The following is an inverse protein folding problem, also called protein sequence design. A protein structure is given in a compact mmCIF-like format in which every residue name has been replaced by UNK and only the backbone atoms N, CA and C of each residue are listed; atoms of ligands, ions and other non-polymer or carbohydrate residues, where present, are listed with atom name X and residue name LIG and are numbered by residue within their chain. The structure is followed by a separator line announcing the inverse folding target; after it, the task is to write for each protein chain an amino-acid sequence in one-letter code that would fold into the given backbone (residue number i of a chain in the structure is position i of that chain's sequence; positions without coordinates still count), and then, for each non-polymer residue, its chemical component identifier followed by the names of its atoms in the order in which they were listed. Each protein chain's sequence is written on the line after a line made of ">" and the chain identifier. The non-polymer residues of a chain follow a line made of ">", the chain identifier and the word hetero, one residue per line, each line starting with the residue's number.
data_IF_245989762732
#
_entry.id   IF_245989762732
#
_cell.length_a   1.000
_cell.length_b   1.000
_cell.length_c   1.000
_cell.angle_alpha   90.00
_cell.angle_beta   90.00
_cell.angle_gamma   90.00
#
_symmetry.space_group_name_H-M   'P 1'
#
loop_
_entity.id
_entity.type
_entity.pdbx_description
1 polymer ?
#
# COMPACT_ATOMS: atom_id res chain seq x y z
N UNK A 1 3.15 -13.95 24.55
CA UNK A 1 2.87 -13.31 23.24
C UNK A 1 3.96 -12.51 22.85
N UNK A 2 4.72 -12.44 21.57
CA UNK A 2 6.64 -11.67 21.19
C UNK A 2 5.85 -10.47 21.21
N UNK A 3 6.44 -10.02 22.24
CA UNK A 3 6.55 -8.29 22.40
C UNK A 3 6.70 -7.25 21.00
N UNK A 4 7.44 -7.95 20.31
CA UNK A 4 7.35 -8.03 18.72
C UNK A 4 6.29 -7.61 18.02
N UNK A 5 5.36 -8.34 18.05
CA UNK A 5 3.71 -8.84 17.99
C UNK A 5 3.03 -7.83 18.21
N UNK A 6 3.19 -7.51 19.59
CA UNK A 6 2.47 -6.46 20.07
C UNK A 6 2.67 -4.61 19.52
N UNK A 7 3.86 -4.68 19.77
CA UNK A 7 5.08 -3.23 19.23
C UNK A 7 3.90 -2.98 17.47
N UNK A 8 3.77 -3.97 16.91
CA UNK A 8 3.72 -4.02 15.45
C UNK A 8 1.97 -3.68 15.62
N UNK A 9 1.24 -4.04 16.21
CA UNK A 9 -0.11 -3.78 15.94
C UNK A 9 -0.45 -2.58 16.91
N UNK A 10 0.09 -1.94 18.00
CA UNK A 10 0.22 -0.59 18.30
C UNK A 10 0.69 0.02 17.67
N UNK A 11 1.64 -0.23 16.99
CA UNK A 11 2.08 0.88 15.35
C UNK A 11 0.93 0.80 14.68
N UNK A 12 0.50 0.07 14.06
CA UNK A 12 -0.77 -0.18 12.91
C UNK A 12 -1.69 0.74 13.56
N UNK A 13 -2.39 0.52 15.05
CA UNK A 13 -2.97 1.79 15.38
C UNK A 13 -2.95 2.59 15.25
N UNK A 14 -1.64 3.46 15.83
CA UNK A 14 -1.41 4.96 15.79
C UNK A 14 -1.66 4.56 14.03
N UNK A 15 -1.18 4.28 13.19
CA UNK A 15 -1.00 4.54 11.98
C UNK A 15 -2.71 4.71 11.40
N UNK A 16 -3.29 4.05 11.61
CA UNK A 16 -5.18 4.02 11.48
C UNK A 16 -5.48 5.22 11.85
N UNK A 17 -5.06 5.94 13.04
CA UNK A 17 -5.37 7.18 13.56
C UNK A 17 -4.75 8.29 13.05
N UNK A 18 -3.73 8.04 12.33
CA UNK A 18 -2.57 9.83 11.90
C UNK A 18 -3.10 9.75 10.39
N UNK A 19 -3.96 8.72 9.53
CA UNK A 19 -4.42 8.26 8.36
C UNK A 19 -5.37 9.04 8.47
N UNK A 20 -6.52 8.43 9.71
CA UNK A 20 -7.86 9.17 9.92
C UNK A 20 -7.98 10.68 9.91
N UNK A 21 -6.52 11.22 10.80
CA UNK A 21 -6.27 12.28 11.05
C UNK A 21 -6.09 13.02 9.83
N UNK A 22 -5.29 12.71 9.05
CA UNK A 22 -4.97 13.31 7.56
C UNK A 22 -6.52 13.58 6.80
N UNK A 23 -7.27 12.70 6.70
CA UNK A 23 -8.28 12.70 6.07
C UNK A 23 -9.29 13.70 6.41
N UNK A 24 -9.48 13.97 7.94
CA UNK A 24 -9.89 15.18 8.16
C UNK A 24 -9.34 16.16 8.13
N UNK A 25 -8.27 16.58 8.03
CA UNK A 25 -7.86 17.65 7.73
C UNK A 25 -7.80 18.09 6.46
N UNK A 26 -7.73 16.93 5.67
CA UNK A 26 -8.35 17.25 3.64
C UNK A 26 -9.63 17.76 3.51
N UNK A 27 -10.25 16.80 4.38
CA UNK A 27 -11.76 17.21 4.23
C UNK A 27 -12.23 18.48 4.90
N UNK A 28 -11.51 18.65 5.86
CA UNK A 28 -11.98 20.28 6.64
C UNK A 28 -11.23 21.36 5.88
N UNK A 29 -10.38 20.98 4.53
CA UNK A 29 -9.51 21.88 4.15
C UNK A 29 -10.45 22.66 2.76
N UNK A 30 -12.13 22.03 2.61
CA UNK A 30 -12.92 22.18 1.42
C UNK A 30 -12.53 22.28 0.20
N UNK A 31 -11.49 21.74 -0.29
CA UNK A 31 -11.31 21.68 -1.87
C UNK A 31 -10.82 19.99 -2.31
N UNK A 32 -12.21 19.76 -1.19
CA UNK A 32 -12.52 18.19 -1.70
C UNK A 32 -11.23 17.02 -0.74
N UNK A 33 -11.78 15.75 -0.85
CA UNK A 33 -11.24 14.74 -0.14
C UNK A 33 -10.43 13.80 -0.71
N UNK A 34 -9.88 12.66 0.00
CA UNK A 34 -8.92 11.65 -0.56
C UNK A 34 -10.24 11.00 -1.62
N UNK A 35 -9.17 10.68 -2.75
CA UNK A 35 -10.30 9.55 -3.77
C UNK A 35 -11.54 8.36 -3.13
N UNK A 36 -10.90 7.54 -1.95
CA UNK A 36 -11.33 6.71 -1.47
C UNK A 36 -12.32 7.33 -0.81
N UNK A 37 -12.01 8.55 0.19
CA UNK A 37 -13.05 8.97 0.84
C UNK A 37 -14.18 9.98 0.63
N UNK A 38 -14.01 9.67 -1.03
CA UNK A 38 -14.82 11.01 -1.58
C UNK A 38 -16.69 10.62 -1.33
N UNK A 39 -16.64 9.31 -1.91
CA UNK A 39 -17.79 8.64 -1.82
C UNK A 39 -18.78 8.45 -0.83
N UNK A 40 -17.95 8.33 0.50
CA UNK A 40 -18.37 8.33 2.21
C UNK A 40 -18.94 9.68 2.29
N UNK A 41 -17.94 10.82 2.21
CA UNK A 41 -18.03 11.92 2.32
C UNK A 41 -19.39 12.40 1.68
N UNK A 42 -19.52 12.36 0.44
CA UNK A 42 -20.65 12.88 -0.53
C UNK A 42 -21.97 11.89 0.14
N UNK A 43 -22.17 10.85 0.55
CA UNK A 43 -22.94 9.95 1.04
C UNK A 43 -23.65 10.85 2.47
N UNK A 44 -22.07 11.47 3.58
CA UNK A 44 -22.17 11.76 4.57
C UNK A 44 -23.55 12.81 4.70
N UNK A 45 -23.58 13.60 3.35
CA UNK A 45 -23.69 15.30 2.97
C UNK A 45 -25.62 15.06 3.22
N UNK A 46 -26.00 14.37 2.45
CA UNK A 46 -27.32 13.95 2.28
C UNK A 46 -28.14 12.73 3.15
N UNK A 47 -27.05 12.02 3.97
CA UNK A 47 -27.73 11.09 5.00
C UNK A 47 -27.54 11.99 6.59
N UNK A 48 -27.90 10.95 7.25
CA UNK A 48 -27.98 11.35 8.74
C UNK A 48 -26.80 10.40 9.53
N UNK A 49 -25.95 9.84 8.90
CA UNK A 49 -24.84 8.90 8.80
C UNK A 49 -23.51 10.20 8.47
N UNK A 50 -22.68 9.69 9.78
CA UNK A 50 -21.15 10.25 9.53
C UNK A 50 -20.18 9.59 8.32
N UNK A 51 -19.57 10.45 8.44
CA UNK A 51 -18.23 10.28 7.37
C UNK A 51 -17.37 8.83 7.83
N UNK A 52 -17.16 8.73 9.09
CA UNK A 52 -16.59 7.46 9.81
C UNK A 52 -17.73 6.25 9.44
N UNK A 53 -19.03 6.16 9.83
CA UNK A 53 -20.11 5.46 9.62
C UNK A 53 -20.17 4.94 8.48
N UNK A 54 -20.20 5.95 7.32
CA UNK A 54 -20.44 5.13 5.62
C UNK A 54 -18.64 4.81 5.60
N UNK A 55 -17.49 5.33 5.92
CA UNK A 55 -16.38 4.16 5.84
C UNK A 55 -16.58 2.78 6.30
N UNK A 56 -17.03 3.02 7.74
CA UNK A 56 -17.40 1.61 8.08
C UNK A 56 -18.13 0.56 7.38
N UNK A 57 -19.39 1.05 7.10
CA UNK A 57 -19.94 0.22 5.65
C UNK A 57 -19.75 0.08 4.45
N UNK A 58 -18.63 1.10 4.16
CA UNK A 58 -18.43 0.95 2.05
C UNK A 58 -17.40 -0.21 2.90
N UNK A 59 -16.51 -0.30 3.64
CA UNK A 59 -15.31 -1.14 3.77
C UNK A 59 -15.93 -2.79 4.14
N UNK A 60 -16.89 -2.93 4.82
CA UNK A 60 -17.61 -4.11 4.89
C UNK A 60 -18.57 -4.47 3.55
N UNK A 61 -18.90 -3.30 2.84
CA UNK A 61 -19.52 -3.91 1.69
C UNK A 61 -17.75 -4.19 0.52
N UNK A 62 -16.98 -3.83 0.74
CA UNK A 62 -15.96 -4.27 -0.03
C UNK A 62 -15.60 -5.65 0.41
N UNK A 63 -15.60 -5.65 1.55
CA UNK A 63 -15.12 -7.25 1.97
C UNK A 63 -16.12 -8.46 1.73
N UNK A 64 -17.30 -8.06 1.25
CA UNK A 64 -18.22 -8.90 0.92
C UNK A 64 -18.06 -8.61 -0.91
N UNK A 65 -17.75 -7.66 -1.63
CA UNK A 65 -17.17 -7.93 -3.06
C UNK A 65 -15.97 -8.45 -3.49
N UNK A 66 -14.93 -8.14 -2.00
CA UNK A 66 -13.83 -9.18 -2.28
C UNK A 66 -13.88 -10.93 -2.48
N UNK A 67 -15.38 -11.15 -2.10
CA UNK A 67 -15.31 -12.77 -2.04
C UNK A 67 -15.44 -13.29 -2.84
N UNK A 68 -15.77 -12.15 -4.09
CA UNK A 68 -16.24 -12.71 -5.72
C UNK A 68 -14.83 -12.85 -6.44
N UNK A 69 -13.71 -12.03 -6.20
CA UNK A 69 -13.00 -12.20 -6.56
C UNK A 69 -11.64 -12.92 -5.89
N UNK A 70 -11.90 -13.95 -4.74
CA UNK A 70 -10.94 -14.60 -3.95
C UNK A 70 -11.37 -15.83 -4.52
N UNK A 71 -10.58 -16.52 -4.46
CA UNK A 71 -10.10 -18.07 -4.99
C UNK A 71 -10.86 -18.91 -3.55
N UNK A 72 -11.29 -20.21 -4.00
CA UNK A 72 -11.58 -21.25 -2.57
C UNK A 72 -9.88 -21.05 -1.93
N UNK A 73 -8.92 -21.23 -2.58
CA UNK A 73 -7.58 -21.59 -1.83
C UNK A 73 -7.17 -20.15 -0.88
N UNK A 74 -7.37 -18.81 -1.52
CA UNK A 74 -6.96 -17.53 -1.31
C UNK A 74 -7.36 -17.38 0.34
N UNK A 75 -9.10 -17.55 0.21
CA UNK A 75 -9.74 -17.57 1.11
C UNK A 75 -9.67 -18.57 2.04
N UNK A 76 -8.69 -19.62 1.91
CA UNK A 76 -8.30 -20.35 2.84
C UNK A 76 -7.04 -20.24 3.29
N UNK A 77 -6.31 -19.61 2.72
CA UNK A 77 -5.10 -19.64 3.39
C UNK A 77 -4.96 -17.84 4.18
N UNK A 78 -5.64 -17.05 3.95
CA UNK A 78 -6.11 -15.78 4.14
C UNK A 78 -6.72 -15.05 5.25
N UNK A 79 -7.56 -16.29 5.49
CA UNK A 79 -8.86 -16.00 6.19
C UNK A 79 -9.19 -15.29 7.45
N UNK A 80 -7.66 -15.09 8.01
CA UNK A 80 -7.18 -14.57 9.18
C UNK A 80 -7.19 -13.29 8.78
N UNK A 81 -6.25 -12.86 7.85
CA UNK A 81 -6.60 -11.50 7.48
C UNK A 81 -7.74 -10.98 6.70
N UNK A 82 -8.61 -11.82 6.28
CA UNK A 82 -9.81 -11.23 6.12
C UNK A 82 -10.65 -11.06 7.32
N UNK A 83 -10.99 -11.84 8.15
CA UNK A 83 -11.54 -11.40 9.35
C UNK A 83 -10.61 -10.55 10.11
N UNK A 84 -9.84 -10.11 10.17
CA UNK A 84 -9.16 -8.77 10.74
C UNK A 84 -9.52 -7.01 10.20
N UNK A 85 -10.25 -7.37 8.33
CA UNK A 85 -10.34 -6.44 7.83
C UNK A 85 -11.51 -6.15 8.95
N UNK A 86 -12.47 -6.60 9.62
CA UNK A 86 -13.89 -6.45 10.47
C UNK A 86 -13.31 -5.54 11.85
N UNK A 87 -12.28 -5.45 12.65
CA UNK A 87 -12.13 -4.65 13.83
C UNK A 87 -11.40 -3.20 12.98
N UNK A 88 -10.57 -4.02 11.94
CA UNK A 88 -9.85 -2.51 11.16
C UNK A 88 -10.72 -1.32 10.84
N UNK A 89 -11.85 -2.02 9.91
CA UNK A 89 -12.60 -1.05 9.50
C UNK A 89 -13.55 -0.09 10.75
N UNK A 90 -13.74 -1.15 11.57
CA UNK A 90 -14.75 -0.67 12.85
C UNK A 90 -13.50 0.67 13.60
N UNK A 91 -12.51 0.34 14.20
CA UNK A 91 -11.62 1.15 14.71
C UNK A 91 -11.30 2.25 13.37
N UNK A 92 -10.77 2.41 12.30
CA UNK A 92 -10.89 3.17 11.15
C UNK A 92 -11.86 4.14 11.06
N UNK A 93 -13.00 3.58 11.22
CA UNK A 93 -14.63 4.74 10.57
C UNK A 93 -14.53 5.81 12.13
N UNK A 94 -14.55 4.92 13.15
CA UNK A 94 -14.13 5.25 14.62
C UNK A 94 -13.31 6.41 14.57
N UNK A 95 -12.22 6.30 14.46
CA UNK A 95 -10.63 7.15 14.21
C UNK A 95 -11.14 8.45 13.03
N UNK A 96 -12.17 8.40 12.07
CA UNK A 96 -12.44 9.14 11.30
C UNK A 96 -13.40 10.16 12.10
N UNK A 97 -14.18 9.73 12.81
CA UNK A 97 -15.58 10.74 13.24
C UNK A 97 -14.74 11.29 14.94
N UNK A 98 -14.00 10.59 15.67
CA UNK A 98 -12.74 11.27 16.51
C UNK A 98 -12.32 12.23 15.26
N UNK A 99 -11.72 12.15 14.18
CA UNK A 99 -10.50 13.21 13.78
C UNK A 99 -11.22 14.35 13.64
N UNK A 100 -12.94 14.04 12.93
CA UNK A 100 -13.17 15.17 12.48
C UNK A 100 -13.69 15.80 13.72
N UNK A 101 -14.24 15.53 14.97
CA UNK A 101 -14.53 16.25 15.98
C UNK A 101 -13.79 16.81 16.72
N UNK A 102 -12.12 16.51 16.71
CA UNK A 102 -10.99 17.11 16.92
C UNK A 102 -11.01 18.31 16.34
N UNK A 103 -11.06 18.62 15.09
CA UNK A 103 -10.75 19.30 13.88
C UNK A 103 -11.95 20.40 13.57
N UNK A 104 -12.99 19.77 14.41
CA UNK A 104 -14.03 20.71 14.36
C UNK A 104 -13.77 22.64 14.47
N UNK A 105 -12.79 22.89 14.94
CA UNK A 105 -12.29 24.20 14.49
C UNK A 105 -11.91 24.84 13.56
N UNK A 106 -10.66 23.80 12.75
CA UNK A 106 -10.30 23.83 11.36
C UNK A 106 -11.74 24.53 10.53
N UNK A 107 -11.56 25.83 10.20
CA UNK A 107 -12.44 26.46 9.35
C UNK A 107 -11.62 27.60 8.79
N UNK A 108 -11.04 27.70 7.83
CA UNK A 108 -10.26 27.96 6.63
C UNK A 108 -11.15 29.42 5.99
N UNK A 109 -10.83 30.36 6.08
CA UNK A 109 -11.40 31.86 6.26
C UNK A 109 -11.09 32.05 4.65
N UNK A 110 -9.95 31.99 3.97
CA UNK A 110 -9.15 32.12 3.05
C UNK A 110 -8.63 31.14 1.91
N UNK A 111 -9.13 31.00 0.44
CA UNK A 111 -8.31 30.14 0.05
C UNK A 111 -6.94 29.66 -0.09
N UNK A 112 -5.83 30.64 -0.01
CA UNK A 112 -4.72 29.86 0.68
C UNK A 112 -4.81 29.24 2.00
N UNK A 113 -5.20 29.49 3.25
CA UNK A 113 -5.57 28.56 4.26
C UNK A 113 -6.01 27.25 3.79
N UNK A 114 -7.17 27.29 2.93
CA UNK A 114 -7.74 25.81 2.31
C UNK A 114 -6.38 25.50 2.27
N UNK A 115 -5.82 25.91 1.03
CA UNK A 115 -4.77 25.26 0.45
C UNK A 115 -3.79 24.55 1.11
N UNK A 116 -3.04 25.39 2.57
CA UNK A 116 -2.35 25.15 3.40
C UNK A 116 -2.89 24.00 3.93
N UNK A 117 -4.03 24.08 4.55
CA UNK A 117 -4.93 22.74 5.68
C UNK A 117 -4.96 21.74 4.43
N UNK A 118 -5.03 21.75 3.17
CA UNK A 118 -4.73 20.26 2.81
C UNK A 118 -3.66 19.52 2.59
N UNK A 119 -2.70 20.44 2.06
CA UNK A 119 -1.11 20.26 1.96
C UNK A 119 -0.39 19.69 3.45
N UNK A 120 -1.34 20.43 4.66
CA UNK A 120 -0.60 19.72 6.00
C UNK A 120 -1.44 18.28 5.95
N UNK A 121 -2.33 18.31 5.67
CA UNK A 121 -3.51 17.03 5.67
C UNK A 121 -3.01 15.85 4.75
N UNK A 122 -2.45 16.51 3.53
CA UNK A 122 -1.32 15.31 2.76
C UNK A 122 -0.59 14.77 3.25
N UNK A 123 0.40 15.84 4.04
CA UNK A 123 2.08 15.63 4.67
C UNK A 123 1.60 14.37 5.85
N UNK A 124 0.25 14.82 6.74
CA UNK A 124 -0.34 13.80 7.91
C UNK A 124 -0.52 12.48 7.14
N UNK A 125 -1.40 12.29 6.08
CA UNK A 125 -2.15 11.11 5.72
C UNK A 125 -0.73 10.57 5.17
N UNK A 126 0.13 11.28 4.42
CA UNK A 126 1.51 10.49 3.75
C UNK A 126 2.11 9.73 4.91
N UNK A 127 2.53 10.55 6.35
CA UNK A 127 2.96 10.20 7.33
C UNK A 127 2.42 8.43 7.84
N UNK A 128 0.96 8.90 7.94
CA UNK A 128 0.41 7.91 8.33
C UNK A 128 0.18 6.30 7.53
N UNK A 129 0.09 6.16 6.13
CA UNK A 129 0.27 5.57 5.47
C UNK A 129 1.94 4.85 5.33
N UNK A 130 3.04 6.02 5.48
CA UNK A 130 4.34 5.30 5.53
C UNK A 130 4.66 4.51 6.84
N UNK A 131 3.43 4.69 8.27
CA UNK A 131 3.37 3.96 9.37
C UNK A 131 2.75 2.59 9.09
N UNK A 132 1.65 2.64 8.39
CA UNK A 132 0.66 1.85 8.00
C UNK A 132 1.94 0.69 7.11
N UNK A 133 2.39 0.87 6.34
CA UNK A 133 3.60 -0.01 5.38
C UNK A 133 4.45 -0.65 6.42
N UNK A 134 5.14 0.07 7.34
CA UNK A 134 6.20 -0.31 8.19
C UNK A 134 5.39 -1.08 9.54
N UNK A 135 4.65 -0.84 9.66
CA UNK A 135 4.00 -1.66 10.72
C UNK A 135 3.65 -3.35 10.05
N UNK A 136 3.28 -3.24 8.96
CA UNK A 136 2.99 -4.86 7.82
C UNK A 136 2.06 -5.68 8.64
N UNK A 137 1.18 -5.31 9.01
CA UNK A 137 0.44 -6.28 9.99
C UNK A 137 -1.27 -6.49 9.57
N UNK A 138 -1.97 -5.48 8.65
CA UNK A 138 -3.00 -5.67 7.52
C UNK A 138 -3.28 -4.83 6.64
N UNK A 139 -3.93 -4.33 5.74
CA UNK A 139 -5.02 -3.67 4.98
C UNK A 139 -5.85 -3.39 5.62
N UNK A 140 -6.69 -2.01 5.34
CA UNK A 140 -7.58 -1.65 5.20
C UNK A 140 -8.32 -2.30 4.07
N UNK A 141 -9.66 -2.82 4.04
CA UNK A 141 -10.55 -2.99 3.17
C UNK A 141 -10.97 -3.37 1.93
N UNK A 142 -10.58 -1.44 1.69
CA UNK A 142 -10.73 -1.11 0.77
C UNK A 142 -9.30 -1.52 -0.25
N UNK A 143 -8.23 -1.17 0.24
CA UNK A 143 -7.25 -1.81 -0.55
C UNK A 143 -6.99 -3.05 -0.78
N UNK A 144 -7.02 -3.93 0.35
CA UNK A 144 -7.26 -5.53 0.17
C UNK A 144 -8.55 -5.96 -0.87
N UNK A 145 -9.37 -5.22 -1.30
CA UNK A 145 -10.64 -5.33 -2.34
C UNK A 145 -9.45 -5.14 -3.64
N UNK A 146 -8.80 -3.98 -3.68
CA UNK A 146 -7.97 -3.97 -4.89
C UNK A 146 -6.94 -5.50 -5.18
N UNK A 147 -6.40 -5.09 -4.18
CA UNK A 147 -5.32 -6.12 -4.11
C UNK A 147 -5.65 -7.66 -4.50
N UNK A 148 -7.23 -8.14 -4.01
CA UNK A 148 -7.75 -9.35 -4.55
C UNK A 148 -8.12 -8.58 -6.16
N UNK A 149 -9.02 -7.64 -6.45
CA UNK A 149 -8.94 -7.60 -7.83
C UNK A 149 -7.67 -7.98 -8.98
N UNK A 150 -6.22 -7.01 -8.71
CA UNK A 150 -5.01 -7.12 -9.12
C UNK A 150 -4.60 -8.45 -9.39
N UNK A 151 -4.92 -9.45 -8.43
CA UNK A 151 -4.28 -10.32 -8.40
C UNK A 151 -5.35 -11.41 -9.19
N UNK A 152 -6.66 -10.86 -9.26
CA UNK A 152 -7.38 -12.26 -10.21
C UNK A 152 -7.40 -11.77 -11.83
N UNK A 153 -6.97 -10.75 -11.81
CA UNK A 153 -6.60 -9.98 -13.07
C UNK A 153 -5.35 -9.75 -14.09
N UNK A 154 -4.40 -10.29 -13.02
CA UNK A 154 -2.85 -10.64 -13.34
C UNK A 154 -2.30 -8.82 -13.77
N UNK A 155 -3.13 -8.30 -13.17
CA UNK A 155 -2.29 -6.72 -13.59
C UNK A 155 -1.63 -6.41 -12.43
N UNK A 156 -0.84 -5.04 -12.98
CA UNK A 156 -0.32 -4.52 -11.81
C UNK A 156 -1.33 -3.98 -10.86
N UNK A 157 -1.12 -4.02 -9.35
CA UNK A 157 -1.81 -3.54 -8.15
C UNK A 157 -1.88 -1.43 -8.26
N UNK A 158 -0.91 -1.07 -8.92
CA UNK A 158 -1.25 -0.08 -9.29
C UNK A 158 -1.74 0.70 -9.83
N UNK A 159 -1.83 0.18 -11.31
CA UNK A 159 -2.97 0.20 -12.55
C UNK A 159 -4.27 0.19 -12.08
N UNK A 160 -4.38 -0.60 -11.16
CA UNK A 160 -6.15 -1.48 -10.49
C UNK A 160 -6.23 -0.44 -9.70
N UNK A 161 -5.35 -0.27 -8.95
CA UNK A 161 -5.78 1.07 -7.86
C UNK A 161 -6.09 2.46 -7.93
N UNK A 162 -5.09 2.83 -9.41
CA UNK A 162 -5.63 3.81 -9.62
C UNK A 162 -7.03 3.89 -10.67
N UNK A 163 -7.34 3.09 -11.28
CA UNK A 163 -8.77 2.73 -11.90
C UNK A 163 -9.40 2.54 -10.76
N UNK A 164 -9.31 2.23 -9.97
CA UNK A 164 -10.47 1.79 -8.62
C UNK A 164 -10.50 2.95 -8.38
N UNK A 165 -9.67 3.95 -7.77
CA UNK A 165 -9.92 5.35 -7.45
C UNK A 165 -10.40 6.82 -8.23
N UNK A 166 -10.21 6.60 -9.55
CA UNK A 166 -10.83 7.40 -10.80
C UNK A 166 -12.18 6.98 -10.63
N UNK A 167 -12.73 5.78 -10.48
CA UNK A 167 -13.92 4.55 -10.61
C UNK A 167 -15.09 5.57 -9.12
N UNK A 168 -13.98 5.70 -8.09
CA UNK A 168 -14.86 6.01 -6.91
C UNK A 168 -14.82 7.85 -6.82
N UNK A 169 -14.12 8.25 -7.81
CA UNK A 169 -14.35 9.85 -7.69
C UNK A 169 -15.60 9.54 -8.88
N UNK A 170 -15.79 9.30 -9.72
CA UNK A 170 -16.91 9.13 -10.79
C UNK A 170 -17.64 9.02 -10.23
N UNK A 171 -18.29 7.57 -9.47
CA UNK A 171 -19.37 7.51 -8.82
C UNK A 171 -19.57 8.74 -7.65
N UNK A 172 -19.25 9.25 -7.27
CA UNK A 172 -18.75 10.30 -6.05
C UNK A 172 -19.05 11.63 -6.50
N UNK A 173 -18.79 11.85 -8.06
CA UNK A 173 -19.40 12.82 -8.71
C UNK A 173 -20.80 13.22 -9.15
N UNK A 174 -20.99 11.81 -9.83
CA UNK A 174 -22.86 10.99 -10.20
C UNK A 174 -23.75 10.89 -8.85
N UNK A 175 -23.11 10.36 -7.63
CA UNK A 175 -23.95 10.15 -6.35
C UNK A 175 -24.12 12.01 -6.20
N UNK A 176 -23.12 13.10 -6.19
CA UNK A 176 -23.25 14.81 -5.96
C UNK A 176 -24.25 15.21 -6.78
N UNK A 177 -24.15 14.86 -7.87
CA UNK A 177 -25.23 15.33 -9.15
C UNK A 177 -26.83 14.79 -8.87
N UNK A 178 -26.96 13.50 -8.50
CA UNK A 178 -27.97 12.93 -8.72
C UNK A 178 -28.68 13.23 -7.22
N UNK A 179 -27.69 13.38 -6.07
CA UNK A 179 -28.97 13.89 -4.93
C UNK A 179 -28.63 15.16 -4.32
N UNK A 180 -27.22 15.96 -4.81
CA UNK A 180 -27.56 17.24 -4.01
C UNK A 180 -27.90 18.24 -5.66
N UNK A 181 -27.93 18.01 -6.85
CA UNK A 181 -27.83 19.17 -8.27
C UNK A 181 -26.81 19.36 -7.94
N UNK A 182 -25.58 19.39 -7.66
CA UNK A 182 -24.45 19.91 -8.05
C UNK A 182 -23.04 18.95 -7.52
N UNK A 183 -21.98 19.17 -8.09
CA UNK A 183 -20.57 18.41 -7.39
C UNK A 183 -20.40 19.20 -6.26
N UNK A 184 -20.56 18.16 -5.29
CA UNK A 184 -19.55 18.63 -4.00
C UNK A 184 -18.92 17.81 -3.64
N UNK A 185 -17.69 17.87 -2.84
CA UNK A 185 -16.91 16.84 -2.04
C UNK A 185 -15.99 16.57 -2.96
N UNK A 186 -16.38 17.14 -4.67
CA UNK A 186 -15.19 16.66 -5.24
C UNK A 186 -14.32 17.95 -5.89
N UNK A 187 -13.17 18.42 -5.47
CA UNK A 187 -13.12 19.86 -5.95
C UNK A 187 -11.16 19.32 -6.42
N UNK A 188 -10.34 20.44 -6.43
CA UNK A 188 -8.98 20.50 -7.12
C UNK A 188 -8.20 19.35 -6.09
N UNK A 189 -8.56 19.61 -4.91
CA UNK A 189 -7.97 18.67 -3.86
C UNK A 189 -8.18 17.95 -3.74
N UNK A 190 -8.61 17.18 -4.29
CA UNK A 190 -9.05 15.62 -4.56
C UNK A 190 -7.88 15.11 -5.29
N UNK A 191 -7.54 15.63 -6.61
CA UNK A 191 -6.79 15.33 -7.36
C UNK A 191 -5.20 16.01 -6.79
N UNK A 192 -5.20 17.13 -6.32
CA UNK A 192 -3.85 17.47 -5.62
C UNK A 192 -3.65 16.39 -4.56
N UNK A 193 -4.44 15.78 -3.71
CA UNK A 193 -4.01 14.89 -3.09
C UNK A 193 -3.63 13.36 -3.53
N UNK A 194 -4.10 12.82 -4.61
CA UNK A 194 -4.67 11.47 -5.25
C UNK A 194 -2.82 11.65 -6.18
N UNK A 195 -1.81 12.94 -6.35
CA UNK A 195 -0.87 12.57 -6.84
C UNK A 195 0.12 13.46 -6.32
N UNK A 196 -0.32 14.06 -5.03
CA UNK A 196 1.21 14.71 -3.75
C UNK A 196 1.32 13.36 -2.93
N UNK A 197 0.13 12.69 -2.48
CA UNK A 197 0.48 11.37 -1.19
C UNK A 197 1.32 10.62 -1.61
N UNK A 198 1.41 9.80 -2.86
CA UNK A 198 2.07 8.86 -3.07
C UNK A 198 3.84 9.33 -3.21
N UNK A 199 4.04 10.12 -3.72
CA UNK A 199 5.40 11.34 -3.39
C UNK A 199 5.85 11.55 -2.13
N UNK A 200 4.59 12.19 -1.68
CA UNK A 200 5.06 12.04 -0.10
C UNK A 200 5.16 11.28 1.03
N UNK A 201 4.56 9.89 0.40
CA UNK A 201 4.99 8.58 1.11
C UNK A 201 6.30 8.07 0.88
N UNK A 202 7.04 8.19 -0.30
CA UNK A 202 7.54 7.54 -0.71
C UNK A 202 9.27 8.43 -0.04
N UNK A 203 9.36 9.54 0.08
CA UNK A 203 9.79 10.61 0.93
C UNK A 203 10.20 10.53 1.96
N UNK A 204 9.02 10.06 2.83
CA UNK A 204 9.43 9.95 4.44
C UNK A 204 9.42 8.46 4.17
N UNK A 205 8.95 7.33 3.96
CA UNK A 205 9.38 5.77 4.18
C UNK A 205 10.39 5.79 4.92
N UNK A 206 11.95 6.37 3.94
CA UNK A 206 13.19 6.26 4.31
C UNK A 206 13.40 6.53 5.94
N UNK A 207 12.52 7.35 6.58
CA UNK A 207 13.13 8.00 7.55
C UNK A 207 12.67 7.35 8.65
N UNK A 208 11.36 6.47 8.60
CA UNK A 208 10.96 5.60 9.14
C UNK A 208 11.81 4.21 9.87
N UNK A 209 12.94 3.73 9.07
CA UNK A 209 13.93 3.17 9.45
C UNK A 209 14.04 3.00 10.89
N UNK A 210 14.19 4.00 11.86
CA UNK A 210 14.98 3.87 13.20
C UNK A 210 13.62 3.00 13.52
N UNK A 211 12.30 2.97 13.30
CA UNK A 211 11.52 2.15 14.03
C UNK A 211 11.39 -0.02 13.88
N UNK A 212 12.89 0.26 12.49
CA UNK A 212 13.00 -1.25 12.01
C UNK A 212 13.39 -2.17 13.55
N UNK A 213 14.00 -1.28 14.12
CA UNK A 213 14.60 -1.96 15.62
C UNK A 213 14.07 -2.03 17.00
N UNK A 214 12.72 -1.60 16.50
CA UNK A 214 11.91 -1.81 17.48
C UNK A 214 10.51 -2.50 17.31
N UNK A 215 10.20 -2.84 15.77
CA UNK A 215 9.22 -3.60 15.45
C UNK A 215 9.94 -5.11 14.83
N UNK A 216 10.80 -5.14 14.96
CA UNK A 216 11.80 -6.14 14.41
C UNK A 216 12.33 -6.79 15.37
N UNK A 217 12.14 -8.33 15.75
CA UNK A 217 13.20 -8.87 16.62
C UNK A 217 14.77 -8.58 16.17
N UNK A 218 15.81 -7.88 16.97
CA UNK A 218 17.20 -7.95 16.05
C UNK A 218 17.42 -9.55 15.72
N UNK A 219 16.86 -10.12 14.81
CA UNK A 219 18.00 -11.27 14.22
C UNK A 219 19.06 -11.21 14.37
N UNK A 220 19.79 -11.23 15.81
CA UNK A 220 21.05 -11.48 15.46
C UNK A 220 21.44 -11.83 13.86
N UNK A 221 21.84 -11.38 13.33
CA UNK A 221 22.86 -11.84 12.38
C UNK A 221 23.77 -12.86 12.82
N UNK A 222 22.85 -14.28 13.29
CA UNK A 222 23.60 -15.27 13.37
C UNK A 222 24.84 -15.60 12.70
N UNK A 223 25.86 -14.78 12.44
CA UNK A 223 27.40 -15.38 12.17
C UNK A 223 27.80 -16.63 12.68
N UNK A 224 26.47 -17.45 12.13
CA UNK A 224 26.70 -18.84 12.75
C UNK A 224 28.13 -19.25 11.66
N UNK A 225 28.99 -18.52 11.86
CA UNK A 225 30.38 -18.69 11.54
C UNK A 225 31.00 -20.51 12.24
N UNK A 226 29.38 -21.40 12.20
CA UNK A 226 29.87 -22.65 13.32
C UNK A 226 29.14 -23.63 12.57
N UNK A 227 28.51 -23.38 11.28
CA UNK A 227 28.02 -25.57 11.47
C UNK A 227 28.67 -25.36 9.54
N UNK A 228 29.17 -26.75 9.63
CA UNK A 228 30.02 -27.12 8.44
C UNK A 228 29.36 -27.29 7.42
N UNK A 229 29.55 -26.88 6.64
CA UNK A 229 29.06 -26.56 4.71
C UNK A 229 28.79 -25.21 4.90
N UNK A 230 30.14 -24.98 4.50
CA UNK A 230 30.68 -23.23 3.77
C UNK A 230 29.94 -22.93 2.38
N UNK A 231 28.41 -22.99 2.09
CA UNK A 231 27.90 -22.42 0.61
C UNK A 231 28.04 -21.37 0.79
N UNK A 232 28.93 -20.76 -0.06
CA UNK A 232 29.39 -19.65 -0.27
C UNK A 232 27.89 -19.41 -1.37
N UNK A 233 27.89 -18.10 -1.33
CA UNK A 233 26.65 -17.35 -2.22
C UNK A 233 27.63 -16.37 -2.95
N UNK A 234 27.75 -16.10 -3.85
CA UNK A 234 28.23 -15.31 -4.52
C UNK A 234 27.41 -14.57 -5.70
N UNK A 235 27.29 -12.89 -5.52
CA UNK A 235 26.22 -12.41 -6.46
C UNK A 235 26.72 -11.23 -7.34
N UNK A 236 26.69 -11.62 -8.66
CA UNK A 236 27.07 -11.20 -9.26
C UNK A 236 26.17 -9.53 -10.02
N UNK A 237 25.93 -8.45 -9.09
CA UNK A 237 25.01 -7.29 -9.84
C UNK A 237 25.86 -7.41 -11.68
N UNK A 238 25.48 -7.03 -12.30
CA UNK A 238 25.91 -6.35 -13.64
C UNK A 238 24.51 -5.75 -14.63
N UNK A 239 25.12 -4.58 -15.53
CA UNK A 239 24.78 -3.91 -16.52
C UNK A 239 24.40 -4.96 -17.81
N UNK A 240 23.68 -4.72 -18.89
CA UNK A 240 23.99 -5.38 -20.11
C UNK A 240 24.75 -5.41 -20.75
N UNK A 241 25.53 -6.01 -21.59
CA UNK A 241 26.71 -6.12 -22.09
C UNK A 241 28.08 -5.58 -21.43
N UNK A 242 28.17 -5.51 -20.07
CA UNK A 242 29.16 -5.39 -18.79
C UNK A 242 30.30 -6.77 -19.06
N UNK A 243 30.09 -7.72 -19.44
CA UNK A 243 30.70 -9.09 -19.47
C UNK A 243 30.49 -9.76 -18.25
N UNK A 244 29.31 -9.33 -17.21
CA UNK A 244 29.14 -9.88 -16.40
C UNK A 244 28.91 -11.48 -16.24
N UNK A 245 28.30 -12.03 -16.93
CA UNK A 245 27.88 -13.56 -17.59
C UNK A 245 28.97 -14.40 -17.69
N UNK A 246 29.96 -13.52 -18.81
CA UNK A 246 31.16 -14.00 -18.64
C UNK A 246 32.17 -14.46 -17.50
N UNK A 247 31.81 -13.64 -16.40
CA UNK A 247 32.73 -13.96 -15.37
C UNK A 247 31.95 -14.24 -14.41
N UNK A 248 30.74 -14.99 -14.51
CA UNK A 248 29.95 -15.56 -13.85
C UNK A 248 30.11 -17.27 -14.09
N UNK A 249 30.62 -16.99 -15.18
CA UNK A 249 30.98 -18.54 -15.85
C UNK A 249 32.33 -18.84 -15.31
N UNK A 250 33.26 -18.32 -15.67
CA UNK A 250 34.39 -18.14 -15.47
C UNK A 250 34.92 -18.35 -13.43
N UNK A 251 34.07 -18.00 -12.92
CA UNK A 251 34.13 -17.59 -11.39
C UNK A 251 33.36 -19.21 -10.73
N UNK A 252 32.34 -19.47 -11.81
CA UNK A 252 31.77 -20.65 -11.46
C UNK A 252 32.76 -21.80 -11.76
N UNK A 253 33.04 -22.02 -12.79
CA UNK A 253 34.07 -23.24 -13.01
C UNK A 253 35.74 -23.17 -12.65
N UNK A 254 36.21 -21.96 -11.98
CA UNK A 254 37.36 -21.99 -11.25
C UNK A 254 37.16 -22.40 -9.83
N UNK A 255 36.03 -21.97 -9.15
CA UNK A 255 35.47 -22.21 -7.48
C UNK A 255 34.40 -23.43 -7.62
N UNK A 256 34.66 -24.45 -8.56
CA UNK A 256 33.82 -25.49 -8.73
C UNK A 256 32.57 -25.43 -7.91
N UNK A 257 31.69 -24.16 -8.08
CA UNK A 257 30.41 -23.84 -8.05
C UNK A 257 29.39 -24.01 -8.93
N UNK A 258 27.97 -24.35 -8.47
CA UNK A 258 26.91 -24.16 -10.19
C UNK A 258 26.71 -22.81 -10.11
N UNK A 259 27.05 -21.86 -11.56
CA UNK A 259 25.98 -20.92 -11.75
C UNK A 259 25.08 -20.73 -12.02
N UNK A 260 23.32 -20.42 -11.39
CA UNK A 260 22.64 -20.18 -11.63
C UNK A 260 21.88 -18.63 -12.78
N UNK A 261 21.87 -18.39 -13.52
CA UNK A 261 21.34 -17.70 -14.24
C UNK A 261 19.61 -17.65 -14.39
N UNK A 262 19.44 -18.03 -15.88
CA UNK A 262 17.97 -18.45 -16.28
C UNK A 262 17.42 -19.25 -15.58
N UNK A 263 18.01 -20.43 -15.04
CA UNK A 263 17.27 -20.96 -14.47
C UNK A 263 16.94 -20.33 -12.81
N UNK A 264 17.23 -19.77 -11.91
CA UNK A 264 16.68 -18.51 -11.05
C UNK A 264 15.17 -17.95 -11.61
N UNK A 265 15.68 -17.35 -12.50
CA UNK A 265 14.26 -16.72 -12.79
C UNK A 265 13.49 -18.07 -13.35
N UNK A 266 13.42 -19.24 -13.98
CA UNK A 266 12.49 -20.04 -13.90
C UNK A 266 11.82 -20.51 -12.73
N UNK A 267 13.08 -21.34 -11.64
CA UNK A 267 12.73 -21.43 -10.39
C UNK A 267 11.49 -19.93 -9.94
N UNK A 268 11.82 -18.65 -10.11
CA UNK A 268 11.10 -18.06 -9.76
C UNK A 268 9.77 -17.49 -9.89
N UNK A 269 9.66 -17.59 -11.14
CA UNK A 269 8.32 -17.58 -11.81
C UNK A 269 7.61 -19.16 -11.44
N UNK A 270 7.76 -20.02 -11.28
CA UNK A 270 7.34 -21.22 -10.75
C UNK A 270 7.21 -21.41 -9.68
N UNK A 271 7.95 -20.50 -8.55
CA UNK A 271 7.08 -20.60 -7.25
C UNK A 271 6.59 -19.29 -6.90
N UNK A 272 6.50 -18.62 -7.72
CA UNK A 272 5.53 -17.05 -7.75
C UNK A 272 4.43 -17.57 -8.43
N UNK A 273 4.11 -18.61 -9.48
CA UNK A 273 3.00 -18.70 -9.86
C UNK A 273 2.81 -18.09 -11.13
N UNK A 274 3.85 -17.46 -11.57
CA UNK A 274 4.07 -16.42 -13.09
C UNK A 274 4.65 -16.66 -14.22
N UNK A 275 4.63 -15.99 -14.90
CA UNK A 275 4.62 -16.41 -16.56
C UNK A 275 6.38 -16.04 -16.28
N UNK A 276 6.98 -17.32 -17.06
CA UNK A 276 8.68 -16.84 -17.68
C UNK A 276 8.85 -15.98 -18.47
N UNK A 277 7.91 -15.71 -19.26
CA UNK A 277 8.26 -14.49 -20.22
C UNK A 277 7.38 -13.27 -19.43
N UNK A 278 6.71 -13.36 -18.90
CA UNK A 278 6.94 -11.73 -18.31
C UNK A 278 8.10 -11.61 -17.23
N UNK A 279 8.35 -12.59 -16.73
CA UNK A 279 9.35 -12.01 -15.65
C UNK A 279 10.88 -11.59 -16.41
N UNK A 280 10.76 -12.63 -17.72
CA UNK A 280 12.15 -12.38 -18.03
C UNK A 280 11.91 -10.71 -18.99
N UNK A 281 10.76 -10.00 -19.51
CA UNK A 281 10.71 -8.97 -19.91
C UNK A 281 10.53 -7.90 -19.14
N UNK A 282 10.22 -7.76 -18.07
CA UNK A 282 10.51 -6.78 -16.68
C UNK A 282 11.64 -7.19 -15.91
N UNK A 283 12.43 -8.30 -16.28
CA UNK A 283 13.72 -7.79 -15.83
C UNK A 283 14.51 -6.70 -15.19
N UNK A 284 14.80 -5.75 -16.26
CA UNK A 284 15.97 -4.72 -16.37
C UNK A 284 14.84 -3.34 -16.49
N UNK A 285 13.34 -3.74 -16.00
CA UNK A 285 12.43 -2.71 -16.42
C UNK A 285 12.43 -1.93 -15.25
N UNK A 286 12.92 -0.86 -14.91
CA UNK A 286 12.80 0.41 -14.11
C UNK A 286 11.67 1.24 -13.89
N UNK A 287 10.12 1.28 -13.17
CA UNK A 287 9.38 2.14 -13.69
C UNK A 287 10.02 3.77 -13.63
N UNK A 288 8.94 4.36 -14.11
CA UNK A 288 9.50 5.87 -14.05
C UNK A 288 9.42 6.35 -12.86
N UNK A 289 10.37 7.40 -12.02
CA UNK A 289 9.76 8.03 -10.96
C UNK A 289 8.91 8.35 -10.21
N UNK A 290 8.05 8.44 -11.18
CA UNK A 290 6.43 9.49 -11.16
C UNK A 290 5.43 7.85 -10.60
N UNK A 291 5.92 6.69 -11.54
CA UNK A 291 4.87 5.62 -11.57
C UNK A 291 5.43 5.06 -10.02
N UNK A 292 6.81 4.81 -9.58
CA UNK A 292 6.88 4.34 -8.32
C UNK A 292 6.42 5.09 -7.44
N UNK A 293 6.25 6.70 -7.63
CA UNK A 293 5.65 7.67 -6.21
C UNK A 293 4.20 7.38 -5.86
N UNK A 294 3.26 7.04 -7.02
CA UNK A 294 2.17 6.71 -7.39
C UNK A 294 2.31 5.34 -7.14
N UNK A 295 2.91 4.49 -6.96
CA UNK A 295 2.53 3.31 -6.56
C UNK A 295 3.26 2.73 -5.51
N UNK A 296 4.21 3.76 -4.89
CA UNK A 296 4.31 3.62 -3.73
C UNK A 296 3.47 3.33 -1.94
N UNK A 297 2.40 4.32 -2.63
CA UNK A 297 1.16 3.80 -1.97
C UNK A 297 0.50 2.72 -2.01
N UNK A 298 0.55 1.88 -2.80
CA UNK A 298 0.37 0.52 -3.13
C UNK A 298 1.25 -1.10 -2.73
N UNK A 299 1.64 -1.13 -1.39
CA UNK A 299 2.26 -2.38 -1.16
C UNK A 299 3.39 -2.65 -0.96
N UNK A 300 4.11 -2.13 -0.39
CA UNK A 300 5.40 -3.02 0.02
C UNK A 300 5.18 -3.64 1.40
N UNK A 301 3.78 -4.08 1.68
CA UNK A 301 3.57 -4.64 3.12
C UNK A 301 3.12 -6.14 2.65
N UNK A 302 3.76 -6.79 2.13
CA UNK A 302 3.29 -7.95 1.85
C UNK A 302 4.51 -8.67 2.96
N UNK A 303 4.34 -8.97 4.42
CA UNK A 303 4.70 -10.40 5.08
C UNK A 303 4.26 -11.73 4.23
N UNK A 304 3.11 -11.37 3.34
CA UNK A 304 2.20 -12.43 2.70
C UNK A 304 3.38 -12.94 1.67
N UNK A 305 3.53 -13.61 1.24
CA UNK A 305 4.19 -14.13 0.25
C UNK A 305 3.91 -13.99 -1.31
N UNK A 306 3.18 -12.80 -1.53
CA UNK A 306 2.19 -12.46 -2.79
C UNK A 306 3.42 -11.61 -2.91
N UNK A 307 4.72 -10.99 -3.09
CA UNK A 307 5.63 -10.06 -3.31
C UNK A 307 4.95 -9.37 -5.18
N UNK A 308 4.75 -8.72 -5.14
CA UNK A 308 4.70 -8.05 -6.73
C UNK A 308 5.44 -8.30 -7.91
N UNK A 309 4.94 -8.76 -8.64
CA UNK A 309 6.10 -8.87 -9.95
C UNK A 309 7.09 -7.93 -9.64
N UNK A 310 7.17 -7.13 -9.43
CA UNK A 310 8.06 -5.99 -9.53
C UNK A 310 9.34 -5.71 -7.98
N UNK A 311 8.70 -5.99 -6.70
CA UNK A 311 9.16 -6.22 -5.93
C UNK A 311 9.96 -7.47 -6.31
N UNK A 312 10.06 -8.48 -6.32
CA UNK A 312 10.96 -10.33 -6.86
C UNK A 312 11.80 -9.70 -8.03
N UNK A 313 11.76 -8.84 -8.32
CA UNK A 313 13.04 -7.94 -9.50
C UNK A 313 14.22 -7.45 -9.01
N UNK A 314 14.28 -6.74 -7.59
CA UNK A 314 14.90 -5.74 -7.23
C UNK A 314 15.27 -6.81 -5.93
N UNK A 315 14.85 -7.91 -5.58
CA UNK A 315 15.66 -9.19 -4.39
C UNK A 315 16.38 -9.94 -5.42
N UNK A 316 16.18 -9.64 -6.31
CA UNK A 316 17.35 -10.73 -7.92
C UNK A 316 18.25 -9.77 -7.76
#
# INVERSE_FOLDING_TARGET
>A
MNTYIVRRYLLFAVSLFVNALGIAFITRALLGTSPITSVTYVLSMFTPLTIGQWTILFNLSFMVFELFFMTRKDLRSDWQAYLMQVPISLCFGLFIDLSMNILFWLHPADYFLEVVSLLVGCCILAAGIALEVKASVAMVAGEYFVKSIARRLRKDFGFVKLSFDVTLVILSCVLSLVFMGGIYGVREGTVVAALIVGPIVHFISPYYRFLDGWIQPRTAVVSDARTQGRHKIITIAREYGSGGHLLGEMLARELGVKLYDREFIRMAATKLGMDEAYVLKNEQSIPSFWLKCIFAQSGKNSLDRSLSPDDVLFVA
#
